data_IF_440404424098
#
_entry.id   IF_440404424098
#
_cell.length_a   1.000
_cell.length_b   1.000
_cell.length_c   1.000
_cell.angle_alpha   90.00
_cell.angle_beta   90.00
_cell.angle_gamma   90.00
#
_symmetry.space_group_name_H-M   'P 1'
#
loop_
_entity.id
_entity.type
_entity.pdbx_description
1 polymer ?
#
# COMPACT_ATOMS: atom_id res chain seq x y z
N UNK A 1 -19.14 -13.50 -19.49
CA UNK A 1 -17.90 -12.53 -20.29
C UNK A 1 -17.04 -13.40 -21.21
N UNK A 2 -16.46 -12.85 -22.18
CA UNK A 2 -15.53 -14.51 -22.91
C UNK A 2 -14.06 -14.32 -22.29
N UNK A 3 -13.94 -15.80 -21.91
CA UNK A 3 -12.72 -15.97 -20.80
C UNK A 3 -11.55 -15.62 -21.41
N UNK A 4 -11.44 -15.99 -22.87
CA UNK A 4 -10.09 -15.38 -23.57
C UNK A 4 -9.74 -14.06 -24.03
N UNK A 5 -10.17 -13.05 -23.57
CA UNK A 5 -10.20 -11.51 -23.58
C UNK A 5 -8.71 -11.32 -22.58
N UNK A 6 -8.51 -11.46 -21.32
CA UNK A 6 -7.67 -10.83 -20.96
C UNK A 6 -6.20 -11.45 -20.86
N UNK A 7 -6.33 -13.04 -21.75
CA UNK A 7 -4.62 -13.03 -22.19
C UNK A 7 -4.39 -12.34 -23.02
N UNK A 8 -5.48 -12.11 -24.09
CA UNK A 8 -4.75 -11.31 -24.99
C UNK A 8 -4.64 -9.82 -24.75
N UNK A 9 -5.19 -8.94 -23.94
CA UNK A 9 -4.99 -7.94 -23.83
C UNK A 9 -3.71 -7.58 -23.11
N UNK A 10 -3.65 -8.90 -22.29
CA UNK A 10 -1.90 -8.65 -21.21
C UNK A 10 -0.97 -9.16 -22.54
N UNK A 11 -1.08 -9.86 -23.54
CA UNK A 11 -0.21 -10.14 -24.49
C UNK A 11 0.09 -9.37 -25.39
N UNK A 12 -1.17 -8.18 -25.88
CA UNK A 12 -0.54 -7.28 -26.49
C UNK A 12 -0.09 -6.24 -25.84
N UNK A 13 -0.55 -5.57 -24.56
CA UNK A 13 0.59 -4.31 -23.64
C UNK A 13 1.78 -4.90 -23.96
N UNK A 14 2.09 -6.22 -23.49
CA UNK A 14 3.24 -6.75 -22.85
C UNK A 14 4.11 -6.69 -24.08
N UNK A 15 3.61 -6.89 -25.79
CA UNK A 15 4.38 -7.00 -26.46
C UNK A 15 3.90 -5.21 -27.02
N UNK A 16 4.07 -4.10 -26.70
CA UNK A 16 3.66 -2.82 -27.05
C UNK A 16 2.85 -3.12 -27.93
N UNK A 17 1.99 -3.89 -28.72
CA UNK A 17 0.55 -3.69 -29.89
C UNK A 17 -0.32 -2.74 -29.34
N UNK A 18 -0.24 -2.67 -27.53
CA UNK A 18 -1.72 -1.88 -27.26
C UNK A 18 -1.45 -0.39 -26.85
N UNK A 19 -1.04 0.54 -27.36
CA UNK A 19 -0.82 1.41 -26.63
C UNK A 19 -1.60 3.19 -26.90
N UNK A 20 -1.18 3.91 -26.35
CA UNK A 20 -1.90 5.22 -26.04
C UNK A 20 -3.78 4.75 -25.83
N UNK A 21 -4.51 5.22 -26.12
CA UNK A 21 -5.76 5.21 -25.74
C UNK A 21 -6.30 3.51 -25.49
N UNK A 22 -5.51 2.29 -26.55
CA UNK A 22 -5.99 0.73 -26.60
C UNK A 22 -5.27 0.45 -25.23
N UNK A 23 -4.11 0.70 -24.72
CA UNK A 23 -3.54 0.81 -23.65
C UNK A 23 -4.75 1.18 -22.05
N UNK A 24 -5.17 2.35 -22.51
CA UNK A 24 -6.09 3.16 -21.81
C UNK A 24 -7.34 1.96 -21.15
N UNK A 25 -7.66 1.69 -22.55
CA UNK A 25 -9.14 0.73 -22.24
C UNK A 25 -9.56 -0.56 -22.27
N UNK A 26 -8.11 -0.80 -22.16
CA UNK A 26 -7.10 -2.29 -21.32
C UNK A 26 -7.14 -2.23 -20.06
N UNK A 27 -6.21 -1.20 -19.39
CA UNK A 27 -6.54 -0.44 -18.12
C UNK A 27 -7.94 -0.40 -17.44
N UNK A 28 -8.59 0.40 -17.97
CA UNK A 28 -10.12 0.36 -17.78
C UNK A 28 -11.19 -1.17 -17.76
N UNK A 29 -10.75 -1.94 -18.53
CA UNK A 29 -10.92 -3.51 -19.08
C UNK A 29 -11.02 -4.04 -17.46
N UNK A 30 -9.82 -4.07 -17.34
CA UNK A 30 -8.64 -4.72 -15.57
C UNK A 30 -9.79 -3.99 -14.64
N UNK A 31 -9.79 -2.80 -14.20
CA UNK A 31 -10.41 -1.99 -13.11
C UNK A 31 -11.73 -2.38 -13.09
N UNK A 32 -12.31 -2.05 -13.68
CA UNK A 32 -14.38 -2.31 -14.11
C UNK A 32 -14.69 -3.74 -14.36
N UNK A 33 -13.91 -4.74 -13.92
CA UNK A 33 -14.32 -6.18 -14.03
C UNK A 33 -15.16 -6.54 -12.48
N UNK A 34 -16.58 -6.72 -12.77
CA UNK A 34 -17.29 -6.64 -11.11
C UNK A 34 -17.07 -8.57 -10.38
N UNK A 35 -16.61 -9.43 -10.91
CA UNK A 35 -16.18 -10.58 -10.81
C UNK A 35 -14.97 -11.55 -11.43
N UNK A 36 -14.12 -11.01 -11.61
CA UNK A 36 -12.75 -11.72 -12.06
C UNK A 36 -12.88 -13.38 -11.90
N UNK A 37 -12.77 -14.37 -12.27
CA UNK A 37 -12.39 -15.51 -11.85
C UNK A 37 -11.11 -15.83 -12.06
N UNK A 38 -10.38 -16.92 -11.97
CA UNK A 38 -8.91 -17.29 -11.68
C UNK A 38 -8.29 -17.74 -13.09
N UNK A 39 -9.14 -17.84 -14.17
CA UNK A 39 -8.53 -17.99 -15.36
C UNK A 39 -7.94 -16.16 -16.29
N UNK A 40 -8.84 -15.20 -15.02
CA UNK A 40 -8.54 -13.71 -15.64
C UNK A 40 -7.24 -13.18 -14.30
N UNK A 41 -7.49 -13.53 -13.34
CA UNK A 41 -6.00 -13.59 -12.47
C UNK A 41 -5.00 -14.55 -12.69
N UNK A 42 -5.18 -15.40 -13.42
CA UNK A 42 -3.71 -15.93 -14.30
C UNK A 42 -2.85 -15.37 -15.50
N UNK A 43 -3.90 -14.50 -16.40
CA UNK A 43 -3.78 -14.23 -17.24
C UNK A 43 -2.88 -12.95 -16.82
N UNK A 44 -3.13 -12.24 -15.60
CA UNK A 44 -1.91 -10.89 -15.68
C UNK A 44 -0.39 -11.44 -14.93
N UNK A 45 -0.23 -12.57 -14.86
CA UNK A 45 1.17 -12.71 -14.41
C UNK A 45 2.26 -12.28 -15.51
N UNK A 46 1.91 -12.13 -17.12
CA UNK A 46 3.06 -11.59 -17.92
C UNK A 46 2.89 -10.06 -17.33
N UNK A 47 2.28 -9.58 -17.70
CA UNK A 47 2.11 -8.26 -16.78
C UNK A 47 2.70 -7.47 -15.88
N UNK A 48 2.62 -8.36 -14.94
CA UNK A 48 3.46 -7.99 -13.70
C UNK A 48 4.76 -8.25 -13.66
N UNK A 49 5.10 -9.28 -14.46
CA UNK A 49 6.85 -10.05 -14.60
C UNK A 49 7.67 -8.78 -15.78
N UNK A 50 7.12 -8.31 -16.48
CA UNK A 50 7.32 -7.75 -17.26
C UNK A 50 8.27 -6.23 -16.94
N UNK A 51 8.77 -5.73 -17.51
CA UNK A 51 9.72 -4.64 -17.25
C UNK A 51 8.90 -2.74 -18.13
N UNK A 52 8.19 -3.83 -18.54
CA UNK A 52 7.98 -2.50 -19.56
C UNK A 52 6.82 -1.85 -18.73
N UNK A 53 6.97 -0.14 -18.79
CA UNK A 53 6.64 0.98 -18.56
C UNK A 53 4.85 1.20 -18.82
N UNK A 54 4.31 -0.37 -17.59
CA UNK A 54 2.65 -0.34 -17.85
C UNK A 54 2.28 0.00 -16.64
N UNK A 55 3.07 1.04 -16.20
CA UNK A 55 2.42 1.16 -14.40
C UNK A 55 0.80 1.31 -14.22
N UNK A 56 -0.03 2.22 -15.10
CA UNK A 56 -1.05 2.06 -15.54
C UNK A 56 -1.77 1.10 -15.42
N UNK A 57 -1.68 0.40 -16.53
CA UNK A 57 -2.26 -1.37 -16.47
C UNK A 57 -1.94 -1.85 -15.44
N UNK A 58 -0.72 -1.93 -15.11
CA UNK A 58 -0.26 -3.11 -13.59
C UNK A 58 -1.05 -1.86 -12.42
N UNK A 59 -1.32 -1.22 -12.11
CA UNK A 59 -1.99 -0.73 -11.13
C UNK A 59 -3.66 -1.06 -11.18
N UNK A 60 -4.00 -1.07 -12.57
CA UNK A 60 -5.67 -1.35 -12.85
C UNK A 60 -5.56 -2.81 -12.84
N UNK A 61 -4.81 -3.88 -13.12
CA UNK A 61 -4.83 -5.46 -12.90
C UNK A 61 -5.02 -5.15 -11.28
N UNK A 62 -3.81 -5.10 -10.66
CA UNK A 62 -3.46 -5.06 -8.87
C UNK A 62 -5.54 -4.78 -8.50
N UNK A 63 -6.05 -3.94 -9.12
CA UNK A 63 -7.17 -3.53 -8.39
C UNK A 63 -8.30 -4.72 -8.75
N UNK A 64 -8.08 -4.82 -9.77
CA UNK A 64 -8.84 -6.57 -10.60
C UNK A 64 -8.16 -7.60 -9.25
N UNK A 65 -7.44 -7.81 -8.99
CA UNK A 65 -7.00 -8.97 -7.94
C UNK A 65 -7.74 -9.04 -6.19
N UNK A 66 -7.50 -7.58 -6.27
CA UNK A 66 -8.49 -6.89 -5.59
C UNK A 66 -9.57 -7.23 -5.25
N UNK A 67 -10.45 -7.50 -6.06
CA UNK A 67 -11.66 -7.78 -6.28
C UNK A 67 -12.46 -8.93 -6.51
N UNK A 68 -11.19 -9.81 -6.84
CA UNK A 68 -11.07 -11.17 -7.01
C UNK A 68 -10.83 -11.48 -5.99
N UNK A 69 -9.93 -11.07 -5.00
CA UNK A 69 -9.94 -11.26 -3.43
C UNK A 69 -10.65 -11.41 -2.20
N UNK A 70 -11.45 -10.15 -2.53
CA UNK A 70 -12.73 -9.84 -1.41
C UNK A 70 -14.11 -10.73 -1.90
N UNK A 71 -14.24 -11.55 -3.26
CA UNK A 71 -14.78 -12.75 -3.37
C UNK A 71 -14.84 -14.07 -3.32
N UNK A 72 -13.67 -14.37 -2.59
CA UNK A 72 -12.76 -15.81 -2.63
C UNK A 72 -12.12 -15.96 -1.15
N UNK A 73 -12.60 -16.48 -0.68
CA UNK A 73 -12.11 -16.95 0.61
C UNK A 73 -10.63 -17.69 0.88
N UNK A 74 -9.82 -17.37 1.48
CA UNK A 74 -8.72 -17.73 1.23
C UNK A 74 -7.61 -17.46 0.18
N UNK A 75 -7.87 -16.19 -0.86
CA UNK A 75 -7.75 -15.71 -1.97
C UNK A 75 -5.83 -15.60 -1.82
N UNK A 76 -5.41 -15.50 -0.78
CA UNK A 76 -3.79 -15.15 -0.44
C UNK A 76 -2.90 -16.65 -0.88
N UNK A 77 -3.98 -17.67 -0.40
CA UNK A 77 -3.25 -19.16 -0.51
C UNK A 77 -2.90 -19.55 -1.71
N UNK A 78 -3.97 -18.93 -3.06
CA UNK A 78 -4.19 -19.25 -4.40
C UNK A 78 -2.98 -18.96 -4.80
N UNK A 79 -2.14 -20.14 -5.59
CA UNK A 79 -0.76 -19.82 -6.63
C UNK A 79 -0.98 -19.09 -7.44
N UNK A 80 -1.77 -18.36 -8.04
CA UNK A 80 -1.97 -17.10 -9.01
C UNK A 80 -1.38 -16.43 -8.31
N UNK A 81 -2.35 -16.31 -7.26
CA UNK A 81 -2.06 -14.98 -6.73
C UNK A 81 -0.66 -14.52 -5.85
N UNK A 82 -0.14 -15.53 -5.76
CA UNK A 82 1.26 -15.86 -4.83
C UNK A 82 2.18 -15.78 -6.17
N UNK A 83 1.81 -15.88 -7.20
CA UNK A 83 2.77 -15.69 -8.13
C UNK A 83 3.06 -14.21 -8.69
N UNK A 84 1.83 -13.46 -8.63
CA UNK A 84 1.76 -12.05 -8.92
C UNK A 84 2.34 -11.17 -7.71
N UNK A 85 2.14 -11.83 -6.32
CA UNK A 85 2.94 -10.71 -5.52
C UNK A 85 4.24 -11.54 -5.51
N UNK A 86 4.92 -12.42 -6.02
CA UNK A 86 6.35 -12.88 -5.77
C UNK A 86 6.75 -12.23 -7.62
N UNK A 87 6.07 -11.89 -8.26
CA UNK A 87 7.00 -11.04 -9.44
C UNK A 87 6.75 -9.60 -9.08
N UNK A 88 6.15 -9.20 -8.15
CA UNK A 88 6.05 -7.41 -7.55
C UNK A 88 7.33 -7.71 -6.50
N UNK A 89 7.81 -8.88 -6.05
CA UNK A 89 8.77 -8.96 -4.80
C UNK A 89 10.15 -8.69 -5.57
N UNK A 90 10.06 -9.74 -6.71
CA UNK A 90 11.29 -10.06 -7.24
C UNK A 90 11.61 -8.43 -7.63
N UNK A 91 10.96 -7.93 -8.26
CA UNK A 91 11.09 -5.76 -8.80
C UNK A 91 11.55 -5.19 -7.51
N UNK A 92 11.24 -5.27 -6.11
CA UNK A 92 11.69 -4.79 -4.87
C UNK A 92 13.08 -5.20 -4.83
N UNK A 93 13.59 -6.79 -4.49
CA UNK A 93 14.11 -7.15 -4.59
C UNK A 93 15.55 -6.44 -5.03
N UNK A 94 15.57 -6.35 -6.75
CA UNK A 94 16.25 -5.91 -7.36
C UNK A 94 16.91 -4.36 -6.93
N UNK A 95 15.95 -3.54 -7.37
CA UNK A 95 16.10 -1.74 -6.31
C UNK A 95 17.07 -2.39 -5.19
N UNK A 96 16.55 -3.35 -3.87
CA UNK A 96 17.63 -3.39 -2.70
C UNK A 96 18.75 -3.53 -3.21
N UNK A 97 19.22 -5.07 -4.26
CA UNK A 97 20.56 -5.32 -4.00
C UNK A 97 21.30 -4.42 -4.95
N UNK A 98 21.26 -3.53 -6.11
CA UNK A 98 21.67 -2.72 -6.94
C UNK A 98 22.03 -1.20 -6.22
N UNK A 99 22.54 -0.95 -7.24
CA UNK A 99 22.95 0.68 -7.76
C UNK A 99 21.23 1.36 -8.28
N UNK A 100 20.59 1.51 -7.59
CA UNK A 100 19.01 2.18 -8.14
C UNK A 100 19.19 3.27 -9.27
N UNK A 101 18.71 2.62 -10.42
CA UNK A 101 19.06 3.39 -11.69
C UNK A 101 17.47 4.35 -11.65
N UNK A 102 16.93 4.96 -12.52
CA UNK A 102 15.83 5.70 -12.49
C UNK A 102 14.97 4.99 -12.41
N UNK A 103 15.20 3.76 -13.58
CA UNK A 103 13.91 2.60 -14.10
C UNK A 103 13.69 1.92 -12.95
N UNK A 104 14.65 0.78 -12.41
CA UNK A 104 14.47 0.12 -10.97
C UNK A 104 13.55 1.03 -10.51
N UNK A 105 14.09 2.01 -9.77
CA UNK A 105 13.29 2.80 -8.82
C UNK A 105 11.66 3.01 -9.32
N UNK A 106 11.13 3.83 -10.63
CA UNK A 106 9.82 3.72 -11.06
C UNK A 106 9.67 2.05 -11.42
N UNK A 107 10.09 1.00 -11.56
CA UNK A 107 9.48 0.00 -11.19
C UNK A 107 8.87 -0.56 -10.15
N UNK A 108 9.97 -0.35 -9.69
CA UNK A 108 9.57 -0.72 -7.71
C UNK A 108 8.70 0.20 -7.48
N UNK A 109 8.07 1.80 -7.51
CA UNK A 109 7.29 2.55 -7.22
C UNK A 109 5.98 2.15 -7.58
N UNK A 110 5.64 1.23 -8.98
CA UNK A 110 4.65 0.48 -9.77
C UNK A 110 4.64 -0.34 -8.75
N UNK A 111 5.79 -1.45 -8.11
CA UNK A 111 5.35 -2.61 -7.85
C UNK A 111 4.91 -2.22 -6.37
N UNK A 112 5.51 -1.43 -5.25
CA UNK A 112 4.25 -1.05 -4.38
C UNK A 112 2.87 -0.37 -4.42
N UNK A 113 2.81 0.54 -5.43
CA UNK A 113 1.56 1.07 -5.75
C UNK A 113 0.73 -0.48 -5.97
N UNK A 114 1.09 -1.24 -6.90
CA UNK A 114 0.23 -2.32 -7.37
C UNK A 114 0.22 -3.24 -5.89
N UNK A 115 0.85 -3.73 -5.08
CA UNK A 115 0.71 -4.29 -4.01
C UNK A 115 -0.06 -3.77 -3.28
N UNK A 116 0.18 -2.35 -2.75
CA UNK A 116 -1.42 -2.08 -2.37
C UNK A 116 -3.00 -1.61 -2.97
N UNK A 117 -2.50 -2.02 -4.19
CA UNK A 117 -3.94 -1.82 -5.08
C UNK A 117 -4.53 -3.19 -5.00
N UNK A 118 -3.72 -4.06 -4.70
CA UNK A 118 -4.07 -5.99 -5.01
C UNK A 118 -4.69 -6.36 -3.52
N UNK A 119 -3.93 -5.68 -2.09
CA UNK A 119 -4.61 -5.65 -1.15
C UNK A 119 -3.89 -6.70 -0.38
N UNK A 120 -3.50 -7.95 -1.33
CA UNK A 120 -2.55 -9.02 -0.47
C UNK A 120 -1.14 -8.91 -0.70
N UNK A 121 -0.68 -10.03 0.51
CA UNK A 121 0.91 -9.34 0.72
C UNK A 121 0.95 -11.11 1.07
N UNK A 122 1.92 -11.49 0.71
CA UNK A 122 2.54 -12.69 1.36
C UNK A 122 3.82 -11.92 2.52
N UNK A 123 3.96 -13.05 3.34
CA UNK A 123 5.02 -12.87 4.89
C UNK A 123 6.20 -12.19 3.92
N UNK A 124 6.98 -12.75 3.38
CA UNK A 124 8.15 -12.60 2.54
C UNK A 124 7.83 -11.27 1.84
N UNK A 125 7.46 -11.26 1.19
CA UNK A 125 6.80 -10.18 0.65
C UNK A 125 6.90 -8.68 1.61
N UNK A 126 5.88 -8.94 2.52
CA UNK A 126 6.14 -7.98 4.00
C UNK A 126 7.20 -7.63 4.24
N UNK A 127 8.05 -8.65 4.26
CA UNK A 127 9.19 -8.79 5.14
C UNK A 127 10.02 -7.45 4.32
N UNK A 128 10.39 -7.49 2.89
CA UNK A 128 11.17 -7.28 1.80
C UNK A 128 10.40 -5.59 1.41
N UNK A 129 9.35 -5.50 1.96
CA UNK A 129 8.74 -4.12 1.60
C UNK A 129 9.19 -3.21 2.89
N UNK A 130 9.47 -3.62 4.30
CA UNK A 130 9.58 -3.06 5.12
C UNK A 130 10.82 -2.76 5.60
N UNK A 131 11.86 -3.46 4.86
CA UNK A 131 13.17 -3.29 4.84
C UNK A 131 13.61 -2.00 3.74
N UNK A 132 12.57 -2.00 3.16
CA UNK A 132 12.76 -1.43 1.89
C UNK A 132 12.72 0.15 2.49
N UNK A 133 11.44 0.16 3.23
CA UNK A 133 11.10 1.86 3.73
C UNK A 133 11.90 1.92 4.90
N UNK A 134 12.63 0.94 5.78
CA UNK A 134 13.55 1.57 6.63
C UNK A 134 15.43 1.71 5.90
N UNK A 135 15.18 1.36 4.44
CA UNK A 135 16.33 2.01 3.98
C UNK A 135 16.51 3.29 3.57
N UNK A 136 17.54 3.77 4.44
CA UNK A 136 17.52 5.44 3.91
C UNK A 136 18.30 5.62 2.96
N UNK A 137 19.16 5.08 2.01
CA UNK A 137 19.38 5.70 1.34
C UNK A 137 18.50 5.14 -0.35
N UNK A 138 17.38 5.01 0.11
CA UNK A 138 15.89 4.68 -1.02
C UNK A 138 15.77 6.01 -1.07
N UNK A 139 14.99 6.72 -2.20
CA UNK A 139 14.28 7.30 -2.83
C UNK A 139 12.90 7.63 -1.93
N UNK A 140 12.78 9.08 -1.35
CA UNK A 140 11.54 8.95 0.09
C UNK A 140 9.99 8.67 -0.90
N UNK A 141 9.86 8.87 -2.02
CA UNK A 141 8.83 8.58 -2.22
C UNK A 141 8.72 7.15 -2.37
N UNK A 142 9.19 6.48 -2.67
CA UNK A 142 9.50 4.68 -3.24
C UNK A 142 9.35 4.39 -1.62
N UNK A 143 10.10 4.63 -0.36
CA UNK A 143 9.96 4.34 0.91
C UNK A 143 8.16 5.05 1.60
N UNK A 144 8.16 6.12 1.13
CA UNK A 144 6.15 6.52 1.18
C UNK A 144 5.27 5.34 0.70
N UNK A 145 5.31 5.08 -0.69
CA UNK A 145 4.65 3.82 -1.61
C UNK A 145 5.28 2.70 -0.62
N UNK A 146 6.16 2.38 -0.06
CA UNK A 146 6.34 0.99 0.47
C UNK A 146 5.40 1.31 1.97
N UNK A 147 5.59 2.07 2.66
CA UNK A 147 4.54 1.73 4.00
C UNK A 147 3.30 1.95 3.43
N UNK A 148 3.03 2.29 1.89
CA UNK A 148 1.31 2.69 1.68
C UNK A 148 1.26 1.42 1.33
N UNK A 149 1.82 0.45 0.53
CA UNK A 149 1.81 -0.86 0.50
C UNK A 149 0.88 -1.78 1.57
N UNK A 150 0.56 -1.32 1.82
CA UNK A 150 -0.12 -2.38 3.35
C UNK A 150 -1.34 -1.97 3.35
N UNK A 151 -1.59 -0.37 2.83
CA UNK A 151 -3.13 0.20 3.18
C UNK A 151 -4.39 -0.84 3.07
N UNK A 152 -4.29 -1.60 2.30
CA UNK A 152 -5.44 -2.35 1.86
C UNK A 152 -5.19 -3.98 2.45
N UNK A 153 -4.52 -4.57 2.73
CA UNK A 153 -3.76 -5.65 3.42
C UNK A 153 -4.23 -6.31 4.60
N UNK A 154 -4.45 -7.64 4.80
CA UNK A 154 -4.99 -7.78 6.17
C UNK A 154 -3.98 -7.44 7.08
N UNK A 155 -4.50 -7.39 8.04
CA UNK A 155 -4.13 -6.74 9.34
C UNK A 155 -2.87 -8.24 9.80
N UNK A 156 -1.38 -7.81 10.09
CA UNK A 156 -0.52 -8.72 10.73
C UNK A 156 -0.08 -8.27 11.88
N UNK A 157 -0.09 -8.82 12.95
CA UNK A 157 0.58 -8.14 14.27
C UNK A 157 1.89 -7.65 14.10
N UNK A 158 2.69 -8.65 13.92
CA UNK A 158 4.23 -8.58 13.11
C UNK A 158 4.29 -6.62 12.55
N UNK A 159 3.67 -6.77 11.49
CA UNK A 159 3.70 -5.53 10.64
C UNK A 159 3.40 -5.03 11.25
N UNK A 160 2.63 -4.57 11.92
CA UNK A 160 1.46 -3.15 12.36
C UNK A 160 2.39 -3.19 13.56
N UNK A 161 3.33 -3.60 14.27
CA UNK A 161 4.75 -3.62 15.31
C UNK A 161 5.81 -2.82 14.90
N UNK A 162 6.10 -2.91 13.32
CA UNK A 162 7.14 -2.72 12.85
C UNK A 162 6.85 -1.60 12.66
N UNK A 163 5.66 -1.03 11.83
CA UNK A 163 5.18 -0.30 10.91
C UNK A 163 4.78 0.98 12.38
N UNK A 164 4.09 0.65 13.49
CA UNK A 164 4.39 1.44 14.67
C UNK A 164 5.78 2.25 15.14
N UNK A 165 6.51 1.27 15.32
CA UNK A 165 7.73 1.04 15.84
C UNK A 165 8.12 2.01 15.20
N UNK A 166 8.42 2.52 13.22
CA UNK A 166 8.84 3.33 12.58
C UNK A 166 8.46 4.35 12.65
N UNK A 167 7.23 4.86 12.41
CA UNK A 167 5.85 5.96 13.02
C UNK A 167 7.15 6.53 14.14
N UNK A 168 7.21 5.94 15.13
CA UNK A 168 7.28 6.50 17.08
C UNK A 168 8.99 7.00 16.84
N UNK A 169 9.66 6.55 15.91
CA UNK A 169 11.03 7.44 15.32
C UNK A 169 11.83 8.12 14.97
N UNK A 170 12.03 9.64 16.20
CA UNK A 170 12.28 10.91 15.69
C UNK A 170 13.08 11.54 14.98
N UNK A 171 14.29 10.37 14.70
CA UNK A 171 15.30 10.59 13.67
C UNK A 171 14.82 10.29 12.33
N UNK A 172 13.40 9.80 12.01
CA UNK A 172 13.64 9.36 10.83
C UNK A 172 12.59 9.91 9.79
N UNK A 173 12.40 10.37 8.60
CA UNK A 173 11.52 10.82 7.98
C UNK A 173 10.67 11.40 7.75
N UNK A 174 10.29 12.68 7.82
CA UNK A 174 8.72 12.86 8.27
C UNK A 174 7.68 12.35 7.82
N UNK A 175 7.74 12.33 6.31
CA UNK A 175 6.89 11.84 5.19
C UNK A 175 6.63 10.39 5.40
N UNK A 176 7.44 9.22 5.94
CA UNK A 176 7.98 7.79 5.80
C UNK A 176 7.03 7.76 7.56
N UNK A 177 7.71 8.57 8.07
CA UNK A 177 6.47 8.29 9.55
C UNK A 177 4.97 8.31 9.50
N UNK A 178 4.26 9.24 8.65
CA UNK A 178 3.32 9.70 8.74
C UNK A 178 2.72 8.47 7.63
N UNK A 179 2.94 7.70 6.68
CA UNK A 179 2.73 7.16 6.11
C UNK A 179 2.37 5.69 6.62
N UNK A 180 3.54 4.83 7.31
CA UNK A 180 3.56 4.19 8.45
C UNK A 180 2.71 4.31 9.43
N UNK A 181 2.36 5.38 9.70
CA UNK A 181 1.41 5.65 11.07
C UNK A 181 0.03 5.46 10.73
N UNK A 182 -0.56 5.58 9.11
CA UNK A 182 -1.24 5.65 8.61
C UNK A 182 -1.40 4.08 7.67
N UNK A 183 -0.57 3.55 7.80
CA UNK A 183 -0.61 2.03 7.35
C UNK A 183 -1.19 1.13 8.69
N UNK A 184 -0.10 1.47 10.10
CA UNK A 184 -0.58 1.18 11.19
C UNK A 184 -1.87 1.12 12.05
N UNK A 185 -2.20 2.31 11.83
CA UNK A 185 -3.44 2.80 12.95
C UNK A 185 -4.50 1.66 12.99
N UNK A 186 -4.68 1.71 11.06
CA UNK A 186 -5.98 0.78 10.75
C UNK A 186 -6.16 -0.53 11.38
N UNK A 187 -4.62 -0.88 11.96
CA UNK A 187 -4.64 -2.70 12.88
C UNK A 187 -4.19 -2.19 14.01
N UNK A 188 -4.26 -0.99 14.47
CA UNK A 188 -3.76 -0.63 15.86
C UNK A 188 -4.70 -1.51 16.47
N UNK A 189 -4.01 -1.62 17.94
CA UNK A 189 -4.93 -2.65 19.09
C UNK A 189 -4.55 -1.29 19.98
N UNK A 190 -5.21 -1.63 21.21
CA UNK A 190 -5.01 -0.55 22.38
C UNK A 190 -3.83 0.39 22.83
N UNK A 191 -2.89 -1.02 23.27
CA UNK A 191 -1.46 -0.76 23.58
C UNK A 191 -0.60 -0.17 22.24
N UNK A 192 -0.67 -0.29 21.24
CA UNK A 192 -0.51 0.16 19.95
C UNK A 192 -1.07 1.52 20.04
N UNK A 193 -2.38 2.15 20.54
CA UNK A 193 -2.78 3.75 20.16
C UNK A 193 -2.06 4.38 22.02
N UNK A 194 -1.95 3.88 22.29
CA UNK A 194 -1.61 4.13 24.18
C UNK A 194 -0.23 4.79 23.85
N UNK A 195 0.81 3.64 23.40
CA UNK A 195 1.77 3.79 22.77
C UNK A 195 1.97 5.12 21.88
N UNK A 196 1.41 5.19 20.66
CA UNK A 196 1.09 6.66 20.06
C UNK A 196 0.96 7.56 20.68
N UNK A 197 -0.41 7.55 21.24
CA UNK A 197 -0.16 9.00 21.99
C UNK A 197 0.68 9.46 22.99
N UNK A 198 1.28 8.30 23.69
CA UNK A 198 2.25 8.97 24.56
C UNK A 198 3.31 9.39 24.16
N UNK A 199 3.85 8.92 22.99
CA UNK A 199 5.37 8.77 22.45
C UNK A 199 4.71 10.53 21.57
N UNK A 200 3.66 10.65 20.66
CA UNK A 200 3.71 11.98 19.99
C UNK A 200 3.44 13.27 20.76
N UNK A 201 2.91 12.82 22.12
CA UNK A 201 2.54 14.32 23.02
C UNK A 201 3.76 15.00 22.54
N UNK A 202 5.00 14.37 22.81
CA UNK A 202 6.02 15.17 23.19
C UNK A 202 6.59 15.41 21.72
N UNK A 203 6.55 14.93 20.77
CA UNK A 203 7.02 15.12 19.80
C UNK A 203 7.18 16.46 19.41
N UNK A 204 8.97 16.55 18.93
CA UNK A 204 9.25 18.07 18.42
C UNK A 204 8.83 18.31 17.42
N UNK A 205 8.94 16.80 16.28
CA UNK A 205 8.81 17.45 14.83
C UNK A 205 6.84 17.77 14.57
N UNK A 206 6.55 19.11 14.59
CA UNK A 206 5.17 19.56 14.41
C UNK A 206 4.32 19.16 13.81
N UNK A 207 5.10 18.99 12.74
CA UNK A 207 4.41 18.28 11.34
C UNK A 207 3.89 16.96 11.77
N UNK A 208 4.86 16.04 12.13
CA UNK A 208 4.06 14.71 12.50
C UNK A 208 3.43 14.88 13.99
N UNK A 209 3.34 15.29 14.70
CA UNK A 209 2.71 15.41 16.19
C UNK A 209 1.38 16.08 15.48
N UNK A 210 1.12 17.20 14.66
CA UNK A 210 0.00 17.81 14.40
C UNK A 210 -0.63 16.81 13.35
N UNK A 211 -0.32 16.19 12.71
CA UNK A 211 -1.08 14.97 11.14
C UNK A 211 -1.88 13.92 12.65
N UNK A 212 -0.74 13.39 13.41
CA UNK A 212 -1.01 11.79 13.85
C UNK A 212 -2.06 12.55 14.76
N UNK A 213 -2.17 13.44 15.90
CA UNK A 213 -3.14 13.86 16.93
C UNK A 213 -4.16 14.16 16.36
N UNK A 214 -4.40 15.00 15.16
CA UNK A 214 -5.29 15.30 14.15
C UNK A 214 -6.08 14.06 13.53
N UNK A 215 -5.20 13.13 13.25
CA UNK A 215 -6.10 12.34 12.54
C UNK A 215 -7.03 11.23 13.73
N UNK A 216 -6.34 10.88 15.01
CA UNK A 216 -6.52 10.20 16.18
C UNK A 216 -8.15 10.53 16.66
N UNK A 217 -8.33 12.31 16.60
CA UNK A 217 -8.93 13.28 17.32
C UNK A 217 -10.45 12.70 16.07
N UNK A 218 -10.06 12.87 14.56
CA UNK A 218 -11.03 12.23 13.80
C UNK A 218 -11.20 10.60 13.97
N UNK A 219 -9.95 9.78 14.36
CA UNK A 219 -10.70 8.68 14.68
C UNK A 219 -11.89 8.77 15.55
N UNK A 220 -11.56 9.47 16.95
CA UNK A 220 -12.80 9.60 17.86
C UNK A 220 -14.36 9.91 17.52
N UNK A 221 -14.21 10.78 16.30
CA UNK A 221 -15.31 11.46 16.04
C UNK A 221 -16.32 10.51 15.10
N UNK A 222 -15.21 9.48 14.46
CA UNK A 222 -15.92 9.34 13.48
C UNK A 222 -17.19 8.39 13.26
N UNK A 223 -18.11 8.60 12.39
CA UNK A 223 -19.51 7.22 12.40
C UNK A 223 -19.39 6.65 11.86
N UNK A 224 -18.14 6.27 10.75
CA UNK A 224 -17.93 5.38 10.02
C UNK A 224 -17.87 4.22 10.73
N UNK A 225 -18.47 3.14 10.04
CA UNK A 225 -18.87 1.83 10.21
C UNK A 225 -17.22 0.87 10.53
N UNK A 226 -16.76 0.89 9.43
CA UNK A 226 -15.71 0.31 9.44
C UNK A 226 -14.12 0.63 10.53
N UNK A 227 -14.46 2.43 11.52
CA UNK A 227 -13.91 2.24 12.53
C UNK A 227 -14.33 2.24 13.26
N UNK A 228 -15.43 1.94 13.70
CA UNK A 228 -15.38 2.00 15.07
C UNK A 228 -15.00 0.70 15.94
N UNK A 229 -14.57 -0.13 15.55
CA UNK A 229 -13.38 -0.96 16.96
C UNK A 229 -12.07 0.34 17.18
N UNK A 230 -11.66 1.40 16.37
CA UNK A 230 -10.64 1.91 16.58
C UNK A 230 -11.46 3.11 17.83
N UNK A 231 -12.46 4.04 16.99
CA UNK A 231 -13.31 4.61 17.77
C UNK A 231 -13.33 3.98 18.83
N UNK A 232 -13.93 2.74 19.37
CA UNK A 232 -14.16 2.39 20.68
C UNK A 232 -12.85 2.30 21.76
N UNK A 233 -11.61 1.85 20.78
CA UNK A 233 -10.52 1.74 21.76
C UNK A 233 -10.00 3.22 22.33
N UNK A 234 -10.09 4.05 21.33
CA UNK A 234 -9.98 5.36 21.71
C UNK A 234 -10.94 6.30 22.65
N UNK A 235 -11.78 5.35 22.77
CA UNK A 235 -13.12 6.21 23.84
C UNK A 235 -11.78 6.25 25.31
N UNK A 236 -11.36 5.85 25.88
CA UNK A 236 -10.43 6.04 27.10
C UNK A 236 -9.28 6.44 26.57
N UNK A 237 -8.57 7.27 25.83
CA UNK A 237 -7.97 7.65 25.58
C UNK A 237 -7.61 9.07 25.30
N UNK A 238 -7.09 9.97 26.16
CA UNK A 238 -7.35 11.16 26.19
C UNK A 238 -6.10 11.62 24.98
N UNK A 239 -6.42 11.88 23.69
CA UNK A 239 -5.44 12.68 23.00
C UNK A 239 -5.10 14.03 22.72
N UNK A 240 -4.23 14.67 23.43
CA UNK A 240 -4.16 16.08 23.69
C UNK A 240 -4.39 16.97 22.05
N UNK A 241 -4.91 17.88 22.81
CA UNK A 241 -4.93 19.08 21.99
C UNK A 241 -4.42 20.33 21.66
N UNK A 242 -3.32 20.13 22.65
CA UNK A 242 -2.43 21.51 22.74
C UNK A 242 -1.53 21.43 21.38
N UNK A 243 -1.61 21.36 20.36
CA UNK A 243 -1.12 21.28 19.11
C UNK A 243 -1.91 22.36 17.95
N UNK A 244 -1.22 22.89 17.11
CA UNK A 244 -1.61 23.44 16.00
C UNK A 244 -1.71 22.57 15.57
N UNK A 245 -3.41 22.78 14.91
CA UNK A 245 -4.24 22.00 13.76
C UNK A 245 -4.24 22.37 12.65
N UNK A 246 -3.26 23.00 11.81
CA UNK A 246 -2.88 24.06 11.11
C UNK A 246 -3.10 22.69 9.42
N UNK A 247 -4.62 21.86 9.43
CA UNK A 247 -5.21 21.34 8.48
C UNK A 247 -4.51 21.86 7.22
N UNK A 248 -4.31 23.13 6.99
CA UNK A 248 -4.22 23.63 5.50
C UNK A 248 -2.63 24.04 4.57
N UNK A 249 -1.75 23.39 5.92
CA UNK A 249 -0.56 22.92 5.60
C UNK A 249 -0.01 21.49 4.96
N UNK A 250 -1.29 20.64 4.93
CA UNK A 250 -1.35 19.48 4.24
C UNK A 250 -1.99 19.51 3.13
N UNK A 251 -1.33 19.85 2.15
CA UNK A 251 -2.19 19.88 0.56
C UNK A 251 -2.26 17.97 0.47
N UNK A 252 -3.17 17.37 0.11
CA UNK A 252 -3.50 16.26 -0.73
C UNK A 252 -3.32 16.75 -2.02
N UNK A 253 -1.74 16.05 -2.42
CA UNK A 253 -1.16 16.31 -4.05
C UNK A 253 -2.32 15.37 -4.71
N UNK A 254 -2.80 15.84 -5.51
CA UNK A 254 -4.04 15.12 -6.61
C UNK A 254 -3.61 13.68 -6.78
#
# INVERSE_FOLDING_TARGET
MNPNRFPVMVKELVEGRATGTLAALYSTAFYLVPRPDVTAIRALEPLFKSNADLSSAKLAAASMVNTYCRHKPHCHEESHVRNLVQALKQKIEEDLASSSSEETQRQTLSAFKSLGNMGVMTPEAADKVILYMEKENKKVSNRVAAAQAFRLTKCQRPVTQKLVQYALRPEQHTEVRIAAYLAAVRCANYEDLQNIVTKISYEENTQVRGFILSNLLNLQQSDAPEKQRLRYMLTNIIVPQDFEADLRKYSPKP
#
